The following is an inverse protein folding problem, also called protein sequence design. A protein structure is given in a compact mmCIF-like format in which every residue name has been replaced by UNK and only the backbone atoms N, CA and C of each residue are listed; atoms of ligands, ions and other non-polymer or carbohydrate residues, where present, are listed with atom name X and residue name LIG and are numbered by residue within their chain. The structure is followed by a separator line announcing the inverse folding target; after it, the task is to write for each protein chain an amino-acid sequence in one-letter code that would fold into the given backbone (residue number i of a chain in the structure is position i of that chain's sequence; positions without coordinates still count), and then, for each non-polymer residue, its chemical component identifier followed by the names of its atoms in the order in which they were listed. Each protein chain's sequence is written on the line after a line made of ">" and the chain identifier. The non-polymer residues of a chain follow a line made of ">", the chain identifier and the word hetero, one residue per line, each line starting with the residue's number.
data_IF_920629517460
#
_entry.id   IF_920629517460
#
_cell.length_a   1.000
_cell.length_b   1.000
_cell.length_c   1.000
_cell.angle_alpha   90.00
_cell.angle_beta   90.00
_cell.angle_gamma   90.00
#
_symmetry.space_group_name_H-M   'P 1'
#
loop_
_entity.id
_entity.type
_entity.pdbx_description
1 polymer ?
#
# COMPACT_ATOMS: atom_id res chain seq x y z
N UNK A 1 -29.77 -22.14 -14.31
CA UNK A 1 -28.77 -22.87 -13.24
C UNK A 1 -28.13 -21.82 -12.48
N UNK A 2 -27.67 -21.25 -13.74
CA UNK A 2 -26.25 -19.70 -13.65
C UNK A 2 -27.02 -18.73 -13.01
N UNK A 3 -28.14 -18.10 -12.85
CA UNK A 3 -28.47 -17.15 -12.13
C UNK A 3 -28.77 -17.47 -11.06
N UNK A 4 -28.73 -18.76 -10.38
CA UNK A 4 -29.39 -19.08 -9.02
C UNK A 4 -27.85 -19.47 -7.94
N UNK A 5 -26.87 -19.72 -9.19
CA UNK A 5 -25.21 -19.83 -8.61
C UNK A 5 -24.74 -18.84 -8.16
N UNK A 6 -25.13 -17.84 -9.16
CA UNK A 6 -24.84 -16.04 -8.65
C UNK A 6 -24.68 -15.75 -7.37
N UNK A 7 -26.26 -15.90 -7.82
CA UNK A 7 -27.12 -15.07 -5.82
C UNK A 7 -26.60 -15.54 -4.77
N UNK A 8 -26.20 -17.29 -4.82
CA UNK A 8 -25.86 -17.95 -3.96
C UNK A 8 -24.42 -17.62 -3.31
N UNK A 9 -23.47 -17.03 -4.70
CA UNK A 9 -22.43 -16.34 -4.62
C UNK A 9 -22.48 -15.36 -3.93
N UNK A 10 -23.31 -14.16 -4.16
CA UNK A 10 -23.59 -13.33 -3.36
C UNK A 10 -24.04 -12.98 -2.30
N UNK A 11 -24.63 -13.83 -1.97
CA UNK A 11 -25.56 -14.07 -0.86
C UNK A 11 -24.25 -14.41 0.40
N UNK A 12 -23.24 -15.59 0.14
CA UNK A 12 -22.02 -16.29 0.59
C UNK A 12 -21.32 -14.91 0.57
N UNK A 13 -21.05 -14.05 -0.23
CA UNK A 13 -20.21 -12.93 0.29
C UNK A 13 -20.54 -11.90 0.97
N UNK A 14 -22.16 -11.67 1.50
CA UNK A 14 -22.45 -10.98 2.55
C UNK A 14 -22.15 -11.69 3.98
N UNK A 15 -22.63 -12.82 3.60
CA UNK A 15 -22.55 -13.62 5.01
C UNK A 15 -21.03 -13.90 5.98
N UNK A 16 -20.25 -13.89 5.07
CA UNK A 16 -18.43 -13.61 5.57
C UNK A 16 -18.17 -12.60 6.03
N UNK A 17 -18.96 -11.21 5.46
CA UNK A 17 -18.77 -10.17 6.75
C UNK A 17 -18.90 -10.19 8.08
N UNK A 18 -19.31 -10.89 8.57
CA UNK A 18 -20.51 -10.93 9.85
C UNK A 18 -19.15 -11.49 10.59
N UNK A 19 -18.23 -12.04 10.61
CA UNK A 19 -17.45 -12.84 11.54
C UNK A 19 -15.93 -12.30 11.84
N UNK A 20 -15.46 -11.95 11.16
CA UNK A 20 -13.96 -11.41 11.52
C UNK A 20 -13.96 -9.90 13.11
N UNK A 21 -13.19 -10.78 13.37
CA UNK A 21 -12.03 -9.52 14.84
C UNK A 21 -11.27 -9.44 14.01
N UNK A 22 -11.40 -7.59 13.68
CA UNK A 22 -10.53 -7.01 12.84
C UNK A 22 -9.09 -6.40 13.23
N UNK A 23 -8.38 -6.12 12.47
CA UNK A 23 -7.00 -5.34 13.06
C UNK A 23 -6.59 -4.72 11.52
N UNK A 24 -5.30 -3.79 11.04
CA UNK A 24 -5.14 -2.73 10.23
C UNK A 24 -3.24 -3.05 10.02
N UNK A 25 -3.36 -2.84 7.92
CA UNK A 25 -2.58 -3.15 7.54
C UNK A 25 -0.63 -2.24 7.34
N UNK A 26 -0.07 -2.65 8.26
CA UNK A 26 1.44 -2.15 8.24
C UNK A 26 1.98 -1.33 7.32
N UNK A 27 2.81 -1.36 6.56
CA UNK A 27 3.22 -0.24 5.51
C UNK A 27 3.41 -0.15 3.86
N UNK A 28 2.41 -1.00 3.30
CA UNK A 28 1.89 -1.11 2.10
C UNK A 28 1.24 0.19 2.01
N UNK A 29 1.37 0.57 0.51
CA UNK A 29 0.71 1.48 -0.02
C UNK A 29 -0.15 1.30 -1.21
N UNK A 30 -1.46 1.96 -1.48
CA UNK A 30 -2.11 2.12 -2.41
C UNK A 30 -2.62 3.20 -3.42
N UNK A 31 -2.09 4.39 -3.40
CA UNK A 31 -2.15 5.74 -3.86
C UNK A 31 -1.62 5.64 -5.03
N UNK A 32 -2.13 4.71 -5.75
CA UNK A 32 -1.52 4.20 -7.70
C UNK A 32 -2.13 5.65 -8.09
N UNK A 33 -3.40 6.23 -7.92
CA UNK A 33 -4.00 8.00 -8.46
C UNK A 33 -5.07 7.89 -7.66
N UNK A 34 -5.33 9.33 -8.08
CA UNK A 34 -6.39 10.52 -7.67
C UNK A 34 -7.66 9.76 -8.23
N UNK A 35 -7.82 8.79 -8.93
CA UNK A 35 -9.08 8.21 -8.88
C UNK A 35 -9.50 6.88 -8.20
N UNK A 36 -8.36 6.62 -8.69
CA UNK A 36 -8.12 5.48 -6.99
C UNK A 36 -7.94 5.41 -5.75
N UNK A 37 -7.82 5.97 -5.12
CA UNK A 37 -7.65 7.42 -4.03
C UNK A 37 -9.37 7.53 -3.48
N UNK A 38 -9.62 8.43 -4.64
CA UNK A 38 -11.55 8.68 -4.29
C UNK A 38 -12.50 7.68 -4.08
N UNK A 39 -11.96 6.63 -5.08
CA UNK A 39 -12.65 5.25 -4.93
C UNK A 39 -12.28 4.49 -3.94
N UNK A 40 -11.24 4.57 -3.01
CA UNK A 40 -10.85 4.00 -1.57
C UNK A 40 -10.02 2.60 -2.16
N UNK A 41 -9.58 2.64 -3.19
CA UNK A 41 -9.09 1.47 -3.60
C UNK A 41 -9.50 0.54 -4.62
N UNK A 42 -10.65 0.78 -4.38
CA UNK A 42 -11.89 -0.24 -5.32
C UNK A 42 -12.12 0.36 -6.34
N UNK A 43 -11.33 -0.67 -7.23
CA UNK A 43 -10.80 -0.25 -8.85
C UNK A 43 -10.25 -1.10 -9.48
N UNK A 44 -10.49 -2.65 -9.11
CA UNK A 44 -10.20 -3.86 -9.73
C UNK A 44 -10.70 -4.07 -10.78
N UNK A 45 -12.11 -4.00 -10.94
CA UNK A 45 -13.20 -4.48 -11.83
C UNK A 45 -14.19 -3.65 -12.61
N UNK A 46 -13.67 -2.22 -12.56
CA UNK A 46 -14.50 -1.14 -12.88
C UNK A 46 -13.67 -0.63 -14.21
N UNK A 47 -14.09 0.79 -14.29
CA UNK A 47 -13.48 1.12 -15.49
C UNK A 47 -11.89 1.43 -15.43
N UNK A 48 -11.37 1.15 -16.50
CA UNK A 48 -10.06 1.24 -16.78
C UNK A 48 -9.19 2.74 -16.87
N UNK A 49 -7.97 2.51 -16.31
CA UNK A 49 -6.97 3.65 -16.73
C UNK A 49 -5.94 3.48 -16.22
N UNK A 50 -4.98 3.82 -17.14
CA UNK A 50 -3.44 3.59 -17.55
C UNK A 50 -3.14 3.08 -16.35
N UNK A 51 -3.25 3.97 -14.59
CA UNK A 51 -3.16 3.47 -13.34
C UNK A 51 -3.43 1.88 -13.12
N UNK A 52 -4.45 1.54 -13.93
CA UNK A 52 -4.81 -0.36 -13.79
C UNK A 52 -3.75 -1.00 -13.43
N UNK A 53 -2.38 0.00 -14.76
CA UNK A 53 -1.11 -1.56 -14.42
C UNK A 53 -0.86 -2.08 -13.20
N UNK A 54 -1.02 -1.14 -12.00
CA UNK A 54 -0.80 -1.01 -10.25
C UNK A 54 -2.01 -1.72 -9.44
N UNK A 55 -2.95 -1.62 -10.24
CA UNK A 55 -4.29 -2.43 -9.10
C UNK A 55 -4.44 -4.03 -9.99
N UNK A 56 -5.35 -3.95 -11.33
CA UNK A 56 -5.66 -5.24 -11.99
C UNK A 56 -4.60 -4.81 -13.47
N UNK A 57 -3.62 -5.10 -13.86
CA UNK A 57 -2.87 -5.61 -15.57
C UNK A 57 -4.35 -5.64 -16.50
N UNK A 58 -4.88 -6.59 -16.38
CA UNK A 58 -6.50 -7.15 -17.13
C UNK A 58 -6.63 -5.85 -17.38
N UNK A 59 -7.25 -5.10 -17.13
CA UNK A 59 -8.08 -3.46 -17.27
C UNK A 59 -7.48 -2.90 -18.66
N UNK A 60 -5.91 -3.05 -18.79
CA UNK A 60 -6.09 -1.93 -19.70
C UNK A 60 -6.08 -2.73 -21.10
N UNK A 61 -6.72 -4.03 -21.10
CA UNK A 61 -7.25 -4.24 -22.35
C UNK A 61 -8.21 -3.20 -22.88
N UNK A 62 -9.29 -2.21 -21.88
CA UNK A 62 -10.59 -1.52 -22.18
C UNK A 62 -10.00 -0.40 -22.61
N UNK A 63 -8.61 -0.37 -22.56
CA UNK A 63 -7.84 1.20 -23.15
C UNK A 63 -7.20 0.89 -24.99
N UNK A 64 -7.67 2.13 -25.33
CA UNK A 64 -7.52 2.25 -26.97
C UNK A 64 -6.43 3.04 -26.77
N UNK A 65 -5.69 3.03 -28.17
CA UNK A 65 -4.74 3.95 -28.46
C UNK A 65 -3.34 3.53 -27.42
N UNK A 66 -2.75 4.56 -27.58
CA UNK A 66 -1.59 4.76 -26.40
C UNK A 66 -2.46 5.94 -25.39
N UNK A 67 -2.43 5.57 -24.06
CA UNK A 67 -2.83 6.59 -23.00
C UNK A 67 -1.41 6.95 -21.98
N UNK A 68 -1.49 7.72 -21.64
CA UNK A 68 -0.43 7.88 -20.52
C UNK A 68 -1.08 8.81 -18.94
N UNK A 69 -0.70 8.69 -18.06
CA UNK A 69 -1.06 9.09 -16.94
C UNK A 69 -0.21 9.48 -15.57
N UNK A 70 -0.57 10.48 -15.74
CA UNK A 70 1.34 10.79 -14.45
C UNK A 70 0.00 11.81 -12.86
N UNK A 71 0.72 11.33 -12.19
CA UNK A 71 -0.07 11.44 -11.09
C UNK A 71 1.00 11.77 -9.47
N UNK A 72 0.68 12.53 -8.41
CA UNK A 72 1.12 12.78 -7.16
C UNK A 72 0.08 12.31 -6.20
N UNK A 73 0.78 12.04 -4.92
CA UNK A 73 -0.19 11.51 -3.55
C UNK A 73 0.30 12.08 -2.63
N UNK A 74 0.15 13.57 -1.74
CA UNK A 74 0.72 13.63 -0.57
C UNK A 74 -0.05 13.41 0.45
N UNK A 75 0.76 12.71 1.59
CA UNK A 75 0.49 11.92 2.19
C UNK A 75 0.77 12.15 3.58
N UNK A 76 0.14 13.69 4.40
CA UNK A 76 0.35 13.89 5.80
C UNK A 76 0.68 12.79 6.66
N UNK A 77 1.10 12.39 7.59
CA UNK A 77 0.84 11.80 9.01
C UNK A 77 1.52 12.61 9.83
N UNK A 78 0.32 11.99 10.93
CA UNK A 78 0.59 12.54 12.77
C UNK A 78 0.23 11.58 13.40
N UNK A 79 0.38 11.73 14.65
CA UNK A 79 0.47 10.40 15.85
C UNK A 79 1.32 10.76 16.98
N UNK A 80 1.07 10.04 17.93
CA UNK A 80 1.80 9.35 19.38
C UNK A 80 1.97 8.41 19.83
N UNK A 81 2.86 7.97 20.23
CA UNK A 81 3.58 6.61 20.89
C UNK A 81 3.60 6.44 22.56
N UNK A 82 3.03 6.12 23.30
CA UNK A 82 3.16 6.30 24.63
C UNK A 82 4.15 4.66 25.34
N UNK A 83 5.20 4.62 25.88
CA UNK A 83 6.20 3.29 25.97
C UNK A 83 6.76 3.51 27.74
N UNK A 84 5.91 2.85 28.31
CA UNK A 84 6.47 2.76 29.96
C UNK A 84 5.96 4.21 30.35
N UNK A 85 4.63 4.61 30.12
CA UNK A 85 4.09 5.89 30.52
C UNK A 85 5.08 7.09 29.92
N UNK A 86 6.00 6.91 29.14
CA UNK A 86 6.23 8.31 28.38
C UNK A 86 6.07 8.59 27.12
N UNK A 87 5.49 9.66 26.58
CA UNK A 87 4.55 10.27 25.73
C UNK A 87 5.98 10.41 24.63
N UNK A 88 5.56 10.20 23.30
CA UNK A 88 6.40 10.30 22.33
C UNK A 88 5.64 10.91 21.09
N UNK A 89 5.70 12.13 20.62
CA UNK A 89 5.30 12.63 19.53
C UNK A 89 5.92 12.81 18.16
N UNK A 90 5.18 12.01 17.04
CA UNK A 90 5.92 12.28 15.87
C UNK A 90 5.62 13.40 15.32
N UNK A 91 7.10 14.00 14.57
CA UNK A 91 6.58 14.92 13.43
C UNK A 91 6.19 14.98 12.37
N UNK A 92 5.05 15.75 12.98
CA UNK A 92 4.03 15.66 11.34
C UNK A 92 5.11 15.67 10.14
N UNK A 93 4.99 15.29 9.34
CA UNK A 93 5.27 15.25 7.74
C UNK A 93 4.57 15.20 6.94
N UNK A 94 5.26 15.50 5.17
CA UNK A 94 4.43 15.31 4.04
C UNK A 94 5.40 14.32 3.45
N UNK A 95 5.03 12.94 2.93
CA UNK A 95 5.77 12.27 2.13
C UNK A 95 4.88 12.25 0.57
N UNK A 96 5.76 12.35 -0.21
CA UNK A 96 4.83 12.28 -1.62
C UNK A 96 5.28 10.95 -2.48
N UNK A 97 3.98 11.01 -2.67
CA UNK A 97 4.42 9.31 -4.10
C UNK A 97 3.58 9.32 -5.41
N UNK A 98 4.95 9.69 -6.32
CA UNK A 98 4.74 10.30 -7.37
C UNK A 98 4.34 8.82 -8.23
N UNK A 99 3.69 8.90 -9.80
CA UNK A 99 3.29 7.40 -10.13
C UNK A 99 3.06 8.47 -11.65
N UNK A 100 3.47 7.67 -12.59
CA UNK A 100 3.90 7.42 -13.70
C UNK A 100 3.42 5.98 -14.57
N UNK A 101 2.47 6.25 -15.76
CA UNK A 101 1.54 5.02 -16.43
C UNK A 101 1.74 5.32 -17.64
N UNK A 102 2.26 4.53 -18.49
CA UNK A 102 1.63 4.57 -19.92
C UNK A 102 1.07 3.01 -20.65
N UNK A 103 0.20 3.10 -21.38
CA UNK A 103 -0.15 1.97 -21.90
C UNK A 103 -0.61 1.91 -23.57
N UNK A 104 -0.40 0.84 -24.55
CA UNK A 104 -0.60 1.19 -25.73
C UNK A 104 -1.29 -0.47 -26.25
N UNK A 105 -2.33 -0.27 -27.28
CA UNK A 105 -3.09 -1.65 -28.03
C UNK A 105 -1.80 -2.01 -29.41
N UNK A 106 -1.22 -2.65 -29.03
CA UNK A 106 -0.42 -3.15 -29.39
C UNK A 106 -1.28 -4.49 -30.54
N UNK A 107 -2.67 -4.55 -31.05
CA UNK A 107 -3.27 -5.46 -31.56
C UNK A 107 -4.90 -5.05 -31.01
N UNK A 108 -5.50 -5.97 -31.72
CA UNK A 108 -7.14 -6.00 -30.90
C UNK A 108 -7.02 -6.43 -30.09
N UNK A 109 -6.06 -7.39 -29.48
CA UNK A 109 -6.26 -8.16 -28.26
C UNK A 109 -4.90 -8.15 -27.80
N UNK A 110 -4.11 -7.60 -27.79
CA UNK A 110 -2.67 -7.46 -27.24
C UNK A 110 -2.46 -6.31 -26.70
N UNK A 111 -2.26 -5.77 -25.86
CA UNK A 111 -2.14 -4.81 -24.87
C UNK A 111 -0.50 -5.05 -24.42
N UNK A 112 0.25 -3.88 -24.05
CA UNK A 112 0.87 -3.42 -23.07
C UNK A 112 1.50 -2.11 -22.33
N UNK A 113 2.10 -2.34 -20.86
CA UNK A 113 1.95 -1.03 -20.12
C UNK A 113 3.29 -0.80 -19.35
N UNK A 114 3.52 -0.10 -18.55
CA UNK A 114 4.30 -0.13 -18.01
C UNK A 114 4.09 1.42 -16.99
N UNK A 115 4.53 0.79 -15.96
CA UNK A 115 4.23 1.68 -14.56
C UNK A 115 5.40 1.75 -13.88
N UNK A 116 4.99 3.21 -13.08
CA UNK A 116 6.59 3.57 -12.11
C UNK A 116 5.26 4.20 -11.16
N UNK A 117 5.68 3.30 -9.87
CA UNK A 117 4.79 3.68 -8.30
C UNK A 117 5.29 3.20 -7.41
N UNK A 118 5.22 3.41 -6.17
CA UNK A 118 5.51 3.13 -4.99
C UNK A 118 4.53 2.02 -4.44
N UNK A 119 5.21 0.98 -3.80
CA UNK A 119 3.98 -0.32 -3.12
C UNK A 119 4.16 -0.35 -1.47
N UNK A 120 5.26 -0.29 -1.30
CA UNK A 120 5.98 -0.10 0.09
C UNK A 120 5.96 1.78 0.68
N UNK A 121 5.83 1.73 1.63
CA UNK A 121 6.58 2.81 2.40
C UNK A 121 6.47 2.92 3.73
N UNK A 122 7.40 3.89 4.70
CA UNK A 122 7.02 4.11 5.86
C UNK A 122 8.31 5.42 5.84
N UNK A 123 7.54 6.60 7.04
CA UNK A 123 7.96 7.10 7.15
C UNK A 123 8.03 7.88 8.49
N UNK A 124 9.05 8.24 9.29
CA UNK A 124 8.69 8.80 10.75
C UNK A 124 9.91 9.19 11.63
N UNK A 125 9.73 10.29 12.26
CA UNK A 125 10.57 10.87 13.28
C UNK A 125 9.69 11.36 14.16
N UNK A 126 10.49 11.25 15.49
CA UNK A 126 9.34 11.61 16.73
C UNK A 126 10.46 13.12 17.20
N UNK A 127 9.71 13.89 17.66
CA UNK A 127 9.71 15.06 18.28
C UNK A 127 10.88 14.76 19.73
N UNK A 128 11.73 15.64 20.10
CA UNK A 128 12.48 15.72 21.30
C UNK A 128 12.80 14.21 21.53
N UNK A 129 13.86 13.48 20.61
CA UNK A 129 14.25 11.83 21.35
C UNK A 129 15.54 12.21 21.86
N UNK A 130 15.83 13.36 22.32
CA UNK A 130 17.12 13.34 22.79
C UNK A 130 16.78 13.84 24.67
N UNK A 131 16.00 13.54 24.71
CA UNK A 131 15.03 13.56 26.56
C UNK A 131 14.67 11.84 26.54
N UNK A 132 14.55 11.20 25.64
CA UNK A 132 14.41 9.77 26.22
C UNK A 132 15.46 8.98 26.96
N UNK A 133 15.08 8.88 28.27
CA UNK A 133 15.83 7.85 28.94
C UNK A 133 15.65 6.62 28.96
N UNK A 134 16.87 6.23 28.58
CA UNK A 134 16.88 4.55 28.44
C UNK A 134 17.19 3.71 29.80
N UNK A 135 15.96 2.64 29.98
CA UNK A 135 16.98 1.37 30.45
C UNK A 135 18.34 1.42 29.25
N UNK A 136 19.21 1.09 30.31
CA UNK A 136 20.45 1.30 29.12
C UNK A 136 20.78 0.43 28.11
N UNK A 137 19.88 -1.23 28.31
CA UNK A 137 19.75 -2.10 27.62
C UNK A 137 19.08 -1.42 26.63
N UNK A 138 17.99 -1.10 26.21
CA UNK A 138 17.02 -0.60 24.74
C UNK A 138 17.45 0.49 23.50
N UNK A 139 18.08 0.03 22.79
CA UNK A 139 17.93 0.77 21.45
C UNK A 139 16.44 1.23 20.88
N UNK A 140 15.49 1.99 20.84
CA UNK A 140 14.57 2.54 20.30
C UNK A 140 14.79 3.37 18.88
N UNK A 141 14.29 2.98 18.09
CA UNK A 141 14.20 3.59 16.78
C UNK A 141 13.34 4.57 17.15
N UNK A 142 14.23 6.14 16.64
CA UNK A 142 13.39 7.39 16.71
C UNK A 142 13.16 8.03 15.42
N UNK A 143 13.90 7.37 14.14
CA UNK A 143 13.38 7.43 12.88
C UNK A 143 13.41 6.33 11.78
N UNK A 144 12.22 5.75 11.13
CA UNK A 144 12.50 5.05 10.07
C UNK A 144 12.16 5.73 8.95
N UNK A 145 12.94 5.53 7.81
CA UNK A 145 12.84 5.62 6.25
C UNK A 145 12.70 4.68 5.35
N UNK A 146 11.49 3.85 5.13
CA UNK A 146 11.58 3.32 4.03
C UNK A 146 10.63 3.75 2.44
N UNK A 147 11.51 3.81 1.72
CA UNK A 147 10.79 4.13 0.11
C UNK A 147 11.27 3.27 -0.78
N UNK A 148 9.91 3.04 -1.15
CA UNK A 148 10.14 1.90 -2.68
C UNK A 148 9.64 2.36 -3.82
N UNK A 149 10.28 2.41 -4.92
CA UNK A 149 9.91 2.65 -6.18
C UNK A 149 10.01 1.13 -7.09
N UNK A 150 8.45 0.63 -7.82
CA UNK A 150 8.62 0.18 -8.73
C UNK A 150 8.63 0.02 -10.62
N UNK A 151 9.00 -0.57 -11.22
CA UNK A 151 9.06 -0.15 -12.50
C UNK A 151 8.34 -1.41 -12.92
N UNK A 152 7.13 -0.93 -13.79
CA UNK A 152 6.33 -3.12 -13.51
C UNK A 152 6.16 -2.59 -15.43
N UNK A 153 6.51 -3.48 -16.22
CA UNK A 153 6.08 -3.66 -17.47
C UNK A 153 4.91 -4.71 -17.29
N UNK A 154 3.97 -5.18 -18.32
CA UNK A 154 3.12 -5.59 -18.22
C UNK A 154 3.06 -6.18 -19.48
N UNK A 155 1.85 -7.20 -19.40
CA UNK A 155 1.49 -7.54 -21.00
C UNK A 155 0.13 -8.24 -20.42
N UNK A 156 -1.04 -7.51 -21.47
CA UNK A 156 -2.45 -7.96 -21.60
C UNK A 156 -3.07 -8.80 -22.08
N UNK A 157 -3.90 -9.57 -22.22
CA UNK A 157 -4.68 -9.98 -23.76
C UNK A 157 -6.30 -9.80 -23.51
N UNK A 158 -6.98 -9.66 -24.71
CA UNK A 158 -8.77 -10.18 -24.26
C UNK A 158 -8.23 -11.41 -24.76
N UNK A 159 -8.64 -12.53 -23.89
CA UNK A 159 -8.63 -13.58 -24.29
C UNK A 159 -10.24 -14.20 -24.89
N UNK A 160 -11.56 -13.33 -24.71
CA UNK A 160 -12.20 -13.71 -25.05
C UNK A 160 -12.87 -12.37 -24.97
N UNK A 161 -14.29 -12.16 -25.36
CA UNK A 161 -14.54 -10.80 -25.17
C UNK A 161 -15.64 -10.53 -24.18
N UNK A 162 -15.32 -11.42 -23.14
CA UNK A 162 -15.76 -11.54 -21.82
C UNK A 162 -14.29 -11.64 -20.46
N UNK A 163 -13.54 -12.14 -20.89
CA UNK A 163 -12.33 -12.46 -20.51
C UNK A 163 -10.93 -11.87 -20.98
N UNK A 164 -10.58 -11.01 -19.83
CA UNK A 164 -8.81 -10.70 -20.22
C UNK A 164 -7.81 -11.30 -19.03
N UNK A 165 -6.73 -11.57 -19.57
CA UNK A 165 -5.83 -11.64 -18.64
C UNK A 165 -4.75 -10.83 -18.70
N UNK A 166 -3.67 -10.89 -17.64
CA UNK A 166 -1.94 -9.94 -17.47
C UNK A 166 -1.44 -10.78 -16.81
N UNK A 167 -0.17 -10.47 -17.38
CA UNK A 167 0.95 -10.93 -16.54
C UNK A 167 1.91 -9.57 -16.56
N UNK A 168 3.01 -9.48 -15.45
CA UNK A 168 3.72 -8.23 -15.38
C UNK A 168 5.16 -8.93 -14.74
N UNK A 169 6.03 -8.02 -14.85
CA UNK A 169 7.31 -8.06 -14.06
C UNK A 169 7.55 -7.23 -13.16
N UNK A 170 7.75 -7.30 -11.98
CA UNK A 170 8.69 -5.73 -11.12
C UNK A 170 9.53 -6.13 -10.80
N UNK A 171 10.40 -4.89 -10.87
CA UNK A 171 11.89 -4.27 -10.38
C UNK A 171 11.63 -3.45 -9.46
N UNK A 172 11.52 -3.98 -8.11
CA UNK A 172 11.24 -2.87 -6.93
C UNK A 172 13.11 -2.10 -6.47
N UNK A 173 13.08 -1.07 -6.35
CA UNK A 173 14.21 -0.61 -5.36
C UNK A 173 13.56 -0.40 -4.02
N UNK A 174 13.92 -0.57 -3.11
CA UNK A 174 14.04 -0.24 -1.73
C UNK A 174 15.33 0.87 -1.44
N UNK A 175 15.30 1.73 -0.58
CA UNK A 175 16.17 2.52 0.33
C UNK A 175 15.20 2.31 1.54
N UNK A 176 16.46 2.14 2.72
CA UNK A 176 16.14 2.21 4.27
C UNK A 176 16.97 3.01 5.16
N UNK A 177 16.61 3.24 5.93
CA UNK A 177 16.91 4.50 6.44
C UNK A 177 16.55 4.39 8.26
N UNK A 178 17.25 3.92 9.26
CA UNK A 178 16.43 3.43 10.76
C UNK A 178 17.67 4.33 11.62
N UNK A 179 17.26 5.26 12.23
CA UNK A 179 18.22 6.03 12.99
C UNK A 179 17.53 5.41 15.03
N UNK A 180 18.29 4.56 15.71
CA UNK A 180 18.21 3.98 16.90
C UNK A 180 19.29 4.93 17.67
N UNK A 181 18.53 4.93 19.33
CA UNK A 181 19.60 5.39 20.14
C UNK A 181 19.18 5.62 21.17
N UNK A 182 19.37 6.89 22.05
CA UNK A 182 19.37 7.62 23.01
C UNK A 182 20.25 8.77 23.05
N UNK A 183 19.50 10.27 23.61
CA UNK A 183 20.08 11.11 23.52
C UNK A 183 20.76 12.14 22.42
N UNK A 184 21.15 13.25 22.24
CA UNK A 184 21.85 13.46 21.06
C UNK A 184 22.91 13.06 20.08
N UNK A 185 23.64 12.33 21.20
CA UNK A 185 25.47 11.72 20.74
C UNK A 185 25.27 10.61 20.80
N UNK A 186 24.40 9.95 21.41
CA UNK A 186 24.74 8.04 21.32
C UNK A 186 23.67 7.72 20.60
N UNK A 187 24.02 6.69 19.30
CA UNK A 187 23.41 5.96 18.33
C UNK A 187 23.55 5.32 17.24
N UNK A 188 22.83 4.77 16.55
CA UNK A 188 23.24 3.93 15.54
C UNK A 188 22.83 4.08 14.34
N UNK A 189 22.93 4.72 13.75
CA UNK A 189 22.07 4.45 11.74
C UNK A 189 22.39 3.69 11.22
N UNK A 190 21.18 3.06 10.47
CA UNK A 190 21.34 1.87 9.43
C UNK A 190 20.91 2.05 8.00
N UNK A 191 21.81 2.27 7.16
CA UNK A 191 21.55 2.85 6.14
C UNK A 191 21.80 1.85 5.03
N UNK A 192 20.40 1.47 4.20
CA UNK A 192 20.85 0.62 2.97
C UNK A 192 19.75 0.50 1.95
N UNK A 193 20.32 0.10 0.41
CA UNK A 193 19.69 -0.23 -0.71
C UNK A 193 19.80 -1.41 -1.19
N UNK A 194 18.71 -1.49 -1.63
CA UNK A 194 18.36 -3.26 -2.77
C UNK A 194 17.89 -2.62 -3.99
N UNK A 195 17.57 -3.63 -4.87
CA UNK A 195 16.74 -4.04 -6.05
C UNK A 195 16.44 -5.82 -6.35
N UNK A 196 15.12 -5.63 -5.97
CA UNK A 196 14.32 -7.29 -6.20
C UNK A 196 13.43 -7.09 -7.28
N UNK A 197 13.14 -8.53 -7.13
CA UNK A 197 12.44 -8.58 -8.78
C UNK A 197 10.90 -9.27 -7.98
N UNK A 198 9.93 -9.33 -8.73
CA UNK A 198 8.44 -10.12 -8.28
C UNK A 198 7.61 -9.85 -9.43
N UNK A 199 6.58 -10.77 -9.71
CA UNK A 199 5.75 -10.61 -10.70
C UNK A 199 4.30 -9.86 -10.27
N UNK A 200 3.75 -10.04 -11.07
CA UNK A 200 2.05 -9.25 -11.19
C UNK A 200 1.26 -10.17 -11.75
N UNK A 201 0.16 -11.01 -12.06
CA UNK A 201 -1.02 -11.27 -12.61
C UNK A 201 -2.49 -10.55 -12.45
N UNK A 202 -3.35 -10.37 -13.25
CA UNK A 202 -4.61 -10.12 -13.38
C UNK A 202 -5.38 -10.82 -14.01
N UNK A 203 -6.62 -11.25 -13.70
CA UNK A 203 -7.95 -11.42 -14.57
C UNK A 203 -8.94 -10.11 -14.23
N UNK A 204 -9.64 -9.98 -15.42
CA UNK A 204 -11.24 -9.36 -15.47
C UNK A 204 -11.68 -10.54 -16.67
N UNK A 205 -13.22 -9.82 -15.84
CA UNK A 205 -13.67 -11.05 -16.37
C UNK A 205 -15.22 -9.61 -16.48
N UNK A 206 -15.90 -9.88 -17.55
CA UNK A 206 -17.27 -8.53 -17.32
C UNK A 206 -18.18 -9.85 -18.42
N UNK A 207 -19.10 -10.89 -18.07
CA UNK A 207 -20.12 -11.55 -18.86
C UNK A 207 -20.88 -10.80 -19.65
N UNK A 208 -20.64 -11.21 -21.32
CA UNK A 208 -22.39 -10.45 -22.52
C UNK A 208 -23.32 -10.55 -21.21
N UNK A 209 -23.74 -12.06 -20.97
CA UNK A 209 -25.22 -11.87 -20.43
C UNK A 209 -25.65 -11.03 -19.25
N UNK A 210 -24.42 -10.67 -18.47
CA UNK A 210 -24.65 -9.76 -17.34
C UNK A 210 -23.94 -8.43 -17.05
N UNK A 211 -23.81 -7.30 -18.31
CA UNK A 211 -22.66 -6.53 -18.83
C UNK A 211 -22.67 -5.43 -17.83
N UNK A 212 -23.53 -5.12 -16.44
CA UNK A 212 -23.43 -4.49 -15.38
C UNK A 212 -22.76 -5.29 -14.81
N UNK A 213 -21.97 -6.47 -14.65
CA UNK A 213 -21.38 -6.87 -13.69
C UNK A 213 -19.77 -6.74 -13.94
N UNK A 214 -18.66 -6.74 -13.05
CA UNK A 214 -17.50 -6.65 -13.84
C UNK A 214 -16.47 -7.55 -12.44
N UNK A 215 -16.14 -8.86 -12.57
CA UNK A 215 -15.33 -9.58 -11.61
C UNK A 215 -13.98 -9.49 -12.49
N UNK A 216 -12.88 -9.08 -10.74
CA UNK A 216 -11.43 -9.46 -11.30
C UNK A 216 -10.70 -10.16 -9.80
N UNK A 217 -9.28 -10.55 -10.27
CA UNK A 217 -8.90 -11.80 -9.48
C UNK A 217 -7.63 -10.88 -9.44
N UNK A 218 -6.46 -10.49 -8.62
CA UNK A 218 -5.24 -10.08 -9.06
C UNK A 218 -4.38 -10.94 -7.99
N UNK A 219 -3.03 -11.23 -8.18
CA UNK A 219 -1.80 -11.67 -7.18
C UNK A 219 -0.66 -11.00 -7.56
N UNK A 220 -0.30 -10.64 -6.57
CA UNK A 220 1.42 -9.97 -6.46
C UNK A 220 2.31 -10.96 -6.10
N UNK A 221 3.53 -11.42 -6.05
CA UNK A 221 4.24 -12.24 -5.79
C UNK A 221 5.27 -11.28 -4.20
N UNK A 222 5.48 -11.75 -3.04
CA UNK A 222 6.30 -11.09 -1.92
C UNK A 222 7.42 -10.94 -2.56
N UNK A 223 8.20 -9.62 -2.17
CA UNK A 223 9.83 -9.51 -2.18
C UNK A 223 10.57 -9.68 -1.24
N UNK A 224 11.95 -10.25 -1.66
CA UNK A 224 12.63 -9.77 -0.03
C UNK A 224 14.01 -9.22 -0.78
N UNK A 225 14.02 -8.34 -0.23
CA UNK A 225 15.10 -7.65 -0.20
C UNK A 225 16.12 -7.77 1.04
N UNK A 226 17.41 -7.59 0.37
CA UNK A 226 18.77 -7.70 0.87
C UNK A 226 19.33 -6.03 0.49
N UNK A 227 18.99 -5.08 1.87
CA UNK A 227 19.49 -3.98 1.39
C UNK A 227 21.23 -4.10 2.34
N UNK A 228 22.00 -3.76 1.39
CA UNK A 228 23.81 -3.39 1.12
C UNK A 228 23.50 -2.12 1.75
N UNK A 229 24.39 -1.57 2.91
CA UNK A 229 24.62 -0.45 2.88
C UNK A 229 25.84 -0.50 4.39
N UNK A 230 25.78 0.56 5.35
CA UNK A 230 26.47 0.86 6.16
C UNK A 230 25.57 1.03 7.31
N UNK A 231 26.29 0.60 8.48
CA UNK A 231 25.85 1.45 9.67
C UNK A 231 27.12 2.02 10.33
N UNK A 232 26.45 3.34 10.78
CA UNK A 232 27.21 4.33 11.75
C UNK A 232 27.03 4.57 12.92
N UNK A 233 27.59 3.96 13.97
CA UNK A 233 27.94 4.66 15.47
C UNK A 233 28.15 5.68 16.00
N UNK A 234 27.63 6.54 16.74
CA UNK A 234 28.02 7.80 17.53
C UNK A 234 28.41 7.24 18.82
N UNK A 235 28.84 8.48 19.24
CA UNK A 235 29.25 8.55 21.17
C UNK A 235 29.57 7.22 21.36
N UNK A 236 28.64 6.39 22.09
CA UNK A 236 29.13 5.22 22.93
C UNK A 236 29.23 4.10 21.92
N UNK A 237 28.60 4.07 20.64
CA UNK A 237 28.24 3.19 19.66
C UNK A 237 29.36 3.05 18.42
N UNK A 238 30.62 4.11 18.68
CA UNK A 238 31.19 4.31 17.37
C UNK A 238 32.05 3.03 16.74
N UNK A 239 32.04 1.73 17.87
CA UNK A 239 32.48 0.82 17.78
C UNK A 239 31.66 -0.02 16.92
N UNK A 240 30.15 0.46 16.85
CA UNK A 240 29.18 0.19 15.78
C UNK A 240 29.13 0.30 14.24
N UNK A 241 30.18 0.93 14.18
CA UNK A 241 30.48 1.60 12.47
C UNK A 241 31.30 0.15 11.82
N UNK A 242 30.71 -0.01 10.57
CA UNK A 242 30.90 -0.90 9.28
C UNK A 242 29.69 -0.93 8.62
N UNK A 243 30.09 -1.63 7.38
CA UNK A 243 29.65 -2.58 6.46
C UNK A 243 28.44 -3.33 7.01
N UNK A 244 26.76 -3.72 5.96
CA UNK A 244 25.65 -4.71 7.06
C UNK A 244 25.11 -5.04 6.36
N UNK A 245 24.22 -5.54 5.94
CA UNK A 245 23.27 -6.28 5.20
C UNK A 245 21.97 -5.98 5.92
N UNK A 246 20.40 -5.40 5.73
CA UNK A 246 19.37 -5.55 6.21
C UNK A 246 18.20 -6.27 5.49
N UNK A 247 18.19 -7.62 5.53
CA UNK A 247 17.11 -8.87 5.20
C UNK A 247 15.65 -8.01 5.33
N UNK A 248 14.63 -7.45 4.53
CA UNK A 248 13.05 -7.35 5.13
C UNK A 248 12.43 -7.89 4.01
N UNK A 249 11.36 -9.06 4.22
CA UNK A 249 10.61 -9.52 3.63
C UNK A 249 9.23 -8.76 3.13
N UNK A 250 8.70 -8.18 2.33
CA UNK A 250 7.94 -7.71 1.56
C UNK A 250 6.54 -8.46 1.43
N UNK A 251 5.47 -8.68 1.66
CA UNK A 251 3.88 -9.13 1.93
C UNK A 251 3.84 -9.40 0.00
N UNK A 252 3.34 -10.55 -0.14
CA UNK A 252 2.32 -11.06 -1.25
C UNK A 252 0.78 -10.65 -1.13
N UNK A 253 0.42 -10.44 -1.83
CA UNK A 253 -1.21 -9.92 -2.12
C UNK A 253 -1.79 -10.47 -3.07
N UNK A 254 -3.25 -11.00 -2.93
CA UNK A 254 -4.46 -11.59 -3.38
C UNK A 254 -5.24 -10.81 -3.46
N UNK A 255 -6.27 -10.24 -4.68
CA UNK A 255 -7.15 -9.51 -4.01
C UNK A 255 -8.28 -10.05 -5.07
N UNK A 256 -9.73 -10.01 -4.77
CA UNK A 256 -10.67 -10.16 -5.22
C UNK A 256 -11.38 -8.31 -5.59
N UNK A 257 -12.33 -8.57 -6.26
CA UNK A 257 -13.03 -6.95 -6.98
C UNK A 257 -14.10 -7.81 -7.66
N UNK A 258 -15.19 -6.98 -7.06
CA UNK A 258 -16.79 -7.21 -7.96
C UNK A 258 -16.94 -5.60 -8.40
N UNK A 259 -18.10 -4.95 -9.46
CA UNK A 259 -18.14 -3.97 -9.77
C UNK A 259 -19.33 -4.04 -9.76
N UNK A 260 -20.54 -3.04 -10.12
CA UNK A 260 -21.65 -3.32 -10.97
C UNK A 260 -22.47 -1.69 -11.23
N UNK A 261 -22.67 -1.34 -12.27
CA UNK A 261 -22.97 -0.68 -13.22
C UNK A 261 -24.89 -0.70 -13.26
N UNK A 262 -25.61 -0.30 -11.94
CA UNK A 262 -26.82 -0.33 -12.20
C UNK A 262 -27.78 0.67 -13.30
N UNK A 263 -27.00 1.93 -13.67
CA UNK A 263 -26.84 2.65 -14.54
C UNK A 263 -25.83 3.41 -15.32
N UNK A 264 -25.43 3.92 -16.37
CA UNK A 264 -24.90 4.38 -16.90
C UNK A 264 -23.88 5.94 -16.62
N UNK A 265 -25.01 5.69 -15.39
CA UNK A 265 -23.57 7.25 -14.89
C UNK A 265 -23.02 6.86 -13.18
N UNK A 266 -23.70 5.67 -13.11
CA UNK A 266 -23.62 4.99 -11.69
C UNK A 266 -22.75 3.78 -11.40
N UNK A 267 -21.46 3.63 -11.09
CA UNK A 267 -20.54 2.41 -10.73
C UNK A 267 -20.27 2.56 -9.33
N UNK A 268 -20.59 0.93 -8.99
CA UNK A 268 -20.08 0.72 -7.40
C UNK A 268 -19.42 -0.29 -7.70
N UNK A 269 -18.36 -0.42 -6.71
CA UNK A 269 -17.40 -1.25 -6.44
C UNK A 269 -16.75 -1.63 -5.00
N UNK A 270 -17.18 -3.23 -4.63
CA UNK A 270 -16.42 -3.86 -3.66
C UNK A 270 -15.07 -4.66 -3.92
N UNK A 271 -13.83 -4.46 -3.14
CA UNK A 271 -13.17 -5.13 -3.40
C UNK A 271 -12.66 -5.83 -1.87
N UNK A 272 -11.91 -7.28 -1.83
CA UNK A 272 -11.29 -7.82 -0.67
C UNK A 272 -9.82 -7.44 -1.03
N UNK A 273 -8.88 -7.66 -0.31
CA UNK A 273 -7.51 -8.21 -0.45
C UNK A 273 -6.97 -8.53 0.98
N UNK A 274 -6.36 -10.05 0.32
CA UNK A 274 -5.70 -10.38 1.77
C UNK A 274 -4.28 -10.09 1.09
N UNK A 275 -3.47 -10.00 2.29
CA UNK A 275 -2.38 -9.23 2.61
C UNK A 275 -0.94 -10.25 3.59
N UNK A 276 -0.37 -10.97 2.69
CA UNK A 276 0.32 -12.04 3.53
C UNK A 276 1.10 -11.76 4.07
N UNK A 277 1.19 -10.81 5.59
CA UNK A 277 2.23 -9.98 6.28
C UNK A 277 2.74 -11.28 6.75
N UNK A 278 2.32 -12.48 7.14
CA UNK A 278 3.64 -13.57 8.02
C UNK A 278 4.59 -13.39 7.41
N UNK A 279 5.19 -13.23 6.09
CA UNK A 279 6.35 -13.36 5.70
C UNK A 279 7.18 -12.40 6.62
N UNK A 280 6.54 -11.02 6.94
CA UNK A 280 7.78 -10.58 7.45
C UNK A 280 7.81 -10.51 9.26
N UNK A 281 8.83 -11.78 9.51
CA UNK A 281 8.73 -11.80 10.57
C UNK A 281 10.16 -11.42 11.28
N UNK A 282 10.75 -10.78 11.10
CA UNK A 282 11.95 -9.88 11.84
C UNK A 282 12.42 -8.99 10.58
N UNK A 283 12.83 -7.71 11.31
CA UNK A 283 13.56 -6.93 10.25
C UNK A 283 15.76 -7.24 10.81
N UNK A 284 16.30 -7.95 10.16
CA UNK A 284 17.34 -8.79 10.64
C UNK A 284 18.49 -8.21 9.74
N UNK A 285 19.79 -7.50 10.61
CA UNK A 285 20.81 -6.66 10.04
C UNK A 285 21.76 -7.84 10.77
N UNK A 286 22.83 -7.75 9.51
CA UNK A 286 24.06 -8.83 9.12
C UNK A 286 25.27 -8.11 9.22
N UNK A 287 26.30 -7.75 10.33
CA UNK A 287 27.52 -7.37 9.67
C UNK A 287 28.47 -7.97 9.03
N UNK A 288 28.86 -7.43 8.52
CA UNK A 288 30.33 -7.85 7.54
C UNK A 288 31.73 -8.78 8.70
N UNK A 289 31.32 -8.36 10.16
CA UNK A 289 32.29 -8.30 10.72
C UNK A 289 32.12 -9.37 11.61
N UNK A 290 32.81 -9.66 12.98
CA UNK A 290 32.58 -10.98 13.69
C UNK A 290 31.13 -10.83 14.68
N UNK A 291 30.55 -9.82 14.65
CA UNK A 291 29.40 -8.81 15.43
C UNK A 291 28.34 -9.83 15.19
N UNK A 292 27.14 -10.58 16.20
CA UNK A 292 25.86 -11.25 16.20
C UNK A 292 25.48 -10.54 15.41
N UNK A 293 24.30 -11.19 14.66
CA UNK A 293 23.21 -10.39 14.04
C UNK A 293 22.18 -9.70 15.08
N UNK A 294 22.18 -8.34 14.55
CA UNK A 294 20.59 -7.85 14.97
C UNK A 294 19.42 -8.83 14.60
N UNK A 295 18.38 -8.79 15.55
CA UNK A 295 17.38 -9.56 14.99
C UNK A 295 16.19 -8.82 15.71
N UNK A 296 15.27 -7.89 14.96
CA UNK A 296 14.06 -7.44 15.55
C UNK A 296 12.72 -8.17 15.09
N UNK A 297 12.23 -8.86 16.10
CA UNK A 297 10.89 -9.62 15.57
C UNK A 297 10.10 -8.63 15.57
N UNK A 298 8.86 -9.08 14.75
CA UNK A 298 8.16 -8.43 14.00
C UNK A 298 7.24 -9.37 14.59
N UNK A 299 6.95 -10.57 14.36
CA UNK A 299 5.67 -11.45 13.87
C UNK A 299 4.34 -10.84 13.44
N UNK A 300 4.51 -10.12 12.13
CA UNK A 300 3.43 -9.93 11.58
C UNK A 300 2.66 -10.88 11.34
N UNK A 301 1.22 -10.62 11.37
CA UNK A 301 -0.02 -11.50 10.63
C UNK A 301 -0.54 -11.30 9.67
N UNK A 302 -1.05 -11.97 8.59
CA UNK A 302 -1.53 -12.03 7.73
C UNK A 302 -3.26 -11.23 7.88
N UNK A 303 -3.28 -10.44 6.90
CA UNK A 303 -5.02 -9.24 7.01
C UNK A 303 -5.17 -9.14 6.06
N UNK A 304 -6.52 -8.46 6.18
CA UNK A 304 -7.35 -8.37 5.17
C UNK A 304 -7.55 -7.08 5.23
N UNK A 305 -8.03 -6.31 3.72
CA UNK A 305 -8.20 -4.89 3.18
C UNK A 305 -9.55 -4.86 1.96
N UNK A 306 -10.58 -4.67 2.63
CA UNK A 306 -12.22 -4.04 2.57
C UNK A 306 -12.12 -2.51 1.82
N UNK A 307 -12.73 -2.85 0.35
CA UNK A 307 -12.83 -1.11 -0.46
C UNK A 307 -13.99 -1.11 -0.89
N UNK A 308 -14.84 -0.15 -0.12
CA UNK A 308 -16.08 -0.13 -1.44
C UNK A 308 -16.46 1.13 -2.17
N UNK A 309 -16.43 0.93 -2.90
CA UNK A 309 -16.38 2.50 -4.11
C UNK A 309 -17.72 2.70 -5.02
N UNK A 310 -17.41 4.03 -5.11
CA UNK A 310 -18.79 4.76 -6.43
C UNK A 310 -18.42 5.84 -7.18
N UNK A 311 -18.58 5.61 -8.35
CA UNK A 311 -18.16 6.72 -9.17
C UNK A 311 -19.39 6.77 -9.57
N UNK A 312 -20.30 8.33 -9.88
CA UNK A 312 -21.13 8.84 -10.35
C UNK A 312 -20.73 10.16 -11.80
N UNK A 313 -21.00 10.00 -12.65
CA UNK A 313 -21.00 10.67 -13.90
C UNK A 313 -21.72 11.81 -13.91
N UNK A 314 -21.56 13.14 -13.16
CA UNK A 314 -22.73 13.97 -13.04
C UNK A 314 -22.88 14.23 -14.60
N UNK A 315 -21.99 14.84 -15.37
CA UNK A 315 -22.06 14.86 -16.51
C UNK A 315 -21.15 14.28 -17.32
N UNK A 316 -21.60 14.42 -19.26
CA UNK A 316 -20.35 13.51 -19.47
C UNK A 316 -19.05 13.93 -19.83
N UNK A 317 -18.40 14.78 -19.00
CA UNK A 317 -16.88 15.38 -18.45
C UNK A 317 -17.01 15.20 -17.06
N UNK A 318 -18.14 15.43 -16.15
CA UNK A 318 -17.63 15.56 -14.91
C UNK A 318 -17.88 14.14 -13.93
N UNK A 319 -17.16 13.41 -13.18
CA UNK A 319 -17.21 12.69 -12.47
C UNK A 319 -17.03 12.87 -10.82
N UNK A 320 -18.31 12.24 -10.23
CA UNK A 320 -18.04 12.49 -8.90
C UNK A 320 -17.58 10.87 -8.00
N UNK A 321 -16.64 11.21 -6.71
CA UNK A 321 -16.16 9.44 -6.76
C UNK A 321 -16.51 9.99 -4.97
N UNK A 322 -17.09 8.57 -4.23
CA UNK A 322 -16.72 8.15 -2.79
C UNK A 322 -16.29 6.75 -2.89
N UNK A 323 -15.36 6.95 -1.59
CA UNK A 323 -14.74 5.29 -0.98
C UNK A 323 -14.80 5.44 0.28
N UNK A 324 -14.99 4.14 0.78
CA UNK A 324 -14.53 3.54 2.06
C UNK A 324 -13.50 2.53 2.00
N UNK A 325 -12.87 2.66 3.15
CA UNK A 325 -11.91 1.31 3.12
C UNK A 325 -11.90 1.12 5.04
N UNK A 326 -11.80 -0.58 5.05
CA UNK A 326 -11.44 -0.81 6.11
C UNK A 326 -9.85 -1.65 5.72
N UNK A 327 -9.10 -1.04 6.79
CA UNK A 327 -7.89 -2.02 6.34
C UNK A 327 -7.05 -2.52 7.92
N UNK A 328 -6.78 -3.75 7.97
CA UNK A 328 -6.29 -4.42 8.97
C UNK A 328 -5.03 -4.07 9.09
N UNK A 329 -4.32 -4.53 10.66
CA UNK A 329 -3.20 -4.37 10.87
C UNK A 329 -2.37 -5.62 11.14
N UNK A 330 -1.23 -5.66 10.29
CA UNK A 330 -0.41 -6.94 10.72
C UNK A 330 0.31 -6.80 12.23
N UNK A 331 0.19 -5.78 12.83
CA UNK A 331 1.05 -6.02 14.05
C UNK A 331 0.49 -6.73 14.93
N UNK A 332 1.84 -7.26 15.48
CA UNK A 332 1.82 -8.52 16.47
C UNK A 332 1.71 -7.10 18.04
N UNK A 333 0.47 -6.99 18.73
CA UNK A 333 0.47 -6.90 20.12
C UNK A 333 1.58 -6.85 21.42
N UNK A 334 2.18 -8.34 20.87
CA UNK A 334 3.22 -8.69 21.71
C UNK A 334 4.93 -8.23 21.46
N UNK A 335 4.53 -7.50 19.70
CA UNK A 335 6.10 -6.61 19.33
C UNK A 335 5.79 -5.89 18.23
N UNK A 336 5.22 -5.17 19.39
CA UNK A 336 5.22 -3.39 18.94
C UNK A 336 5.98 -2.67 18.36
N UNK A 337 5.82 -2.13 17.45
CA UNK A 337 7.73 -1.16 16.99
C UNK A 337 7.14 0.15 17.47
N UNK A 338 8.18 0.48 17.69
CA UNK A 338 8.23 2.36 17.84
C UNK A 338 7.78 3.08 16.61
N UNK A 339 8.23 2.23 15.58
CA UNK A 339 8.35 3.22 14.35
C UNK A 339 7.14 3.25 13.31
N UNK A 340 6.09 2.10 13.57
CA UNK A 340 4.90 1.84 12.75
C UNK A 340 3.95 1.57 13.74
N UNK A 341 3.60 2.98 13.98
CA UNK A 341 2.59 3.36 15.21
C UNK A 341 0.78 3.14 14.55
N UNK A 342 0.29 1.95 13.84
CA UNK A 342 -0.54 1.66 13.46
C UNK A 342 -1.60 0.22 14.09
N UNK A 343 -2.39 0.69 14.19
CA UNK A 343 -4.09 -0.29 14.10
C UNK A 343 -4.78 -0.43 12.75
N UNK A 344 -5.77 -0.42 13.33
CA UNK A 344 -6.44 -0.69 11.94
C UNK A 344 -7.28 0.90 11.76
N UNK A 345 -7.62 0.74 10.23
CA UNK A 345 -7.63 2.32 9.62
C UNK A 345 -8.77 1.93 8.57
N UNK A 346 -9.60 3.45 8.50
CA UNK A 346 -10.27 3.66 8.14
C UNK A 346 -10.56 4.58 7.66
N UNK A 347 -10.59 4.94 6.39
CA UNK A 347 -10.26 5.64 5.07
C UNK A 347 -11.31 6.28 4.93
N UNK A 348 -11.83 7.02 4.57
CA UNK A 348 -13.10 8.29 3.85
C UNK A 348 -12.13 8.71 2.93
N UNK A 349 -12.51 8.72 1.22
CA UNK A 349 -12.30 9.27 0.49
C UNK A 349 -13.59 9.72 -0.27
N UNK A 350 -13.12 11.29 -1.13
CA UNK A 350 -13.65 11.39 -2.24
C UNK A 350 -13.00 12.06 -2.98
N UNK A 351 -13.51 12.84 -4.19
CA UNK A 351 -12.54 12.75 -5.28
C UNK A 351 -13.63 13.56 -6.38
N UNK A 352 -13.43 14.06 -7.42
CA UNK A 352 -13.67 14.65 -8.41
C UNK A 352 -12.97 14.48 -9.50
N UNK A 353 -13.35 13.97 -10.60
CA UNK A 353 -12.60 13.87 -12.46
C UNK A 353 -13.53 14.73 -13.16
N UNK A 354 -12.67 15.25 -14.31
CA UNK A 354 -13.05 15.91 -15.33
C UNK A 354 -12.00 15.09 -16.52
N UNK A 355 -12.86 14.72 -17.55
CA UNK A 355 -12.66 14.52 -18.78
C UNK A 355 -13.00 14.69 -20.17
N UNK A 356 -12.54 15.34 -21.05
CA UNK A 356 -12.84 16.20 -22.00
C UNK A 356 -11.93 15.67 -23.67
N UNK A 357 -12.45 15.39 -24.41
CA UNK A 357 -11.68 15.19 -25.76
C UNK A 357 -9.92 14.70 -25.69
N UNK A 358 -9.91 13.49 -24.65
CA UNK A 358 -8.90 12.49 -24.32
C UNK A 358 -7.88 12.90 -23.29
N UNK A 359 -8.15 14.12 -22.51
CA UNK A 359 -7.94 14.71 -21.71
C UNK A 359 -8.47 14.42 -20.53
N UNK A 360 -7.47 13.93 -19.12
CA UNK A 360 -8.12 13.76 -18.03
C UNK A 360 -7.65 14.20 -17.09
N UNK A 361 -8.53 14.73 -15.54
CA UNK A 361 -7.99 15.23 -14.63
C UNK A 361 -8.65 14.79 -13.54
N UNK A 362 -7.71 13.89 -12.54
CA UNK A 362 -8.65 13.59 -11.30
C UNK A 362 -8.21 14.51 -9.93
N UNK A 363 -8.70 14.56 -9.09
CA UNK A 363 -8.46 15.25 -7.73
C UNK A 363 -8.96 14.36 -6.77
N UNK A 364 -8.21 14.35 -5.41
CA UNK A 364 -8.93 13.34 -4.37
C UNK A 364 -8.45 13.63 -3.25
N UNK A 365 -8.80 13.70 -2.09
CA UNK A 365 -8.92 13.81 -0.39
C UNK A 365 -9.46 12.65 -0.18
N UNK A 366 -8.68 12.01 1.11
CA UNK A 366 -8.77 10.94 1.79
C UNK A 366 -8.27 11.21 3.28
N UNK A 367 -8.90 10.88 4.17
CA UNK A 367 -8.87 11.23 5.60
C UNK A 367 -9.24 9.71 6.13
N UNK A 368 -7.57 9.56 6.75
CA UNK A 368 -7.60 8.18 7.23
C UNK A 368 -7.62 8.35 9.15
N UNK A 369 -8.38 7.41 9.51
CA UNK A 369 -8.26 7.43 11.04
C UNK A 369 -7.64 6.34 11.27
N UNK A 370 -6.83 6.18 12.37
CA UNK A 370 -6.07 4.67 12.83
C UNK A 370 -6.62 4.72 14.22
N UNK A 371 -6.91 3.15 14.96
CA UNK A 371 -7.25 3.30 15.76
C UNK A 371 -6.59 2.84 17.00
N UNK A 372 -6.64 3.02 18.50
CA UNK A 372 -5.58 2.84 19.36
C UNK A 372 -5.77 1.57 19.79
N UNK A 373 -4.29 1.66 19.50
CA UNK A 373 -3.34 -0.07 20.10
C UNK A 373 -2.97 0.22 21.98
N UNK A 374 -2.97 -1.09 22.29
CA UNK A 374 -2.37 -1.15 23.38
C UNK A 374 -1.84 -2.35 23.66
N UNK A 375 -0.20 -2.56 23.89
CA UNK A 375 0.31 -3.87 23.64
C UNK A 375 1.54 -3.77 24.62
N UNK A 376 2.47 -4.67 23.70
CA UNK A 376 3.92 -4.44 24.47
C UNK A 376 5.19 -4.75 23.33
N UNK A 377 6.64 -4.34 23.65
CA UNK A 377 7.42 -3.83 23.22
C UNK A 377 8.02 -5.81 22.67
N UNK A 378 8.79 -5.90 22.11
CA UNK A 378 9.51 -7.14 21.79
C UNK A 378 10.43 -7.45 23.33
N UNK A 379 10.80 -6.36 24.14
CA UNK A 379 11.33 -6.49 25.46
C UNK A 379 10.32 -6.18 26.35
N UNK A 380 8.86 -6.58 26.28
CA UNK A 380 8.16 -6.00 27.51
C UNK A 380 7.48 -5.51 28.26
N UNK A 381 8.15 -4.18 27.32
CA UNK A 381 7.86 -2.73 27.85
C UNK A 381 5.86 -2.52 27.46
N UNK A 382 5.21 -2.06 28.54
CA UNK A 382 3.66 -1.38 28.20
C UNK A 382 4.22 -0.47 26.65
N UNK A 383 3.38 -0.62 25.61
CA UNK A 383 3.04 0.23 24.33
C UNK A 383 1.76 0.93 23.67
N UNK A 384 1.61 2.15 23.87
CA UNK A 384 0.09 2.62 23.45
C UNK A 384 0.09 3.13 22.35
N UNK A 385 -0.10 3.15 21.12
CA UNK A 385 -0.46 4.09 20.22
C UNK A 385 -1.70 4.92 19.69
N UNK A 386 -1.77 6.25 19.82
CA UNK A 386 -2.58 6.87 20.20
C UNK A 386 -2.90 8.18 19.43
N UNK A 387 -4.15 8.28 18.56
CA UNK A 387 -4.81 9.71 17.84
C UNK A 387 -3.92 9.14 16.84
N UNK A 388 -3.45 8.69 15.72
CA UNK A 388 -2.98 8.93 14.62
C UNK A 388 -3.99 8.95 13.52
N UNK A 389 -3.72 9.99 12.97
CA UNK A 389 -4.37 10.19 11.35
C UNK A 389 -3.62 10.60 10.57
N UNK A 390 -3.84 10.55 9.43
CA UNK A 390 -3.75 10.72 8.16
C UNK A 390 -4.54 12.11 7.48
N UNK A 391 -3.66 12.41 6.22
CA UNK A 391 -4.38 13.51 5.24
C UNK A 391 -4.09 13.06 4.13
N UNK A 392 -4.34 12.82 3.15
CA UNK A 392 -3.54 12.19 2.04
C UNK A 392 -4.91 13.11 0.79
N UNK A 393 -3.68 13.85 -0.34
CA UNK A 393 -4.42 14.56 -1.28
C UNK A 393 -3.82 13.90 -2.78
N UNK A 394 -4.60 13.70 -3.31
CA UNK A 394 -3.97 13.29 -4.76
C UNK A 394 -4.53 13.78 -5.91
N UNK A 395 -3.18 13.74 -6.89
CA UNK A 395 -3.50 14.73 -8.48
C UNK A 395 -3.31 13.44 -9.55
N UNK A 396 -4.08 13.32 -10.16
CA UNK A 396 -3.69 13.05 -11.45
C UNK A 396 -3.95 13.63 -13.03
N UNK A 397 -3.26 13.32 -14.12
CA UNK A 397 -4.01 14.35 -15.31
C UNK A 397 -3.62 12.52 -15.88
N UNK A 398 -3.93 12.58 -17.31
CA UNK A 398 -4.20 11.71 -18.45
C UNK A 398 -4.70 12.00 -19.83
N UNK A 399 -3.97 11.45 -20.62
CA UNK A 399 -3.94 11.75 -21.81
C UNK A 399 -3.70 10.72 -23.00
N UNK A 400 -4.76 10.47 -23.94
CA UNK A 400 -5.51 9.78 -24.89
C UNK A 400 -4.61 10.36 -26.00
N UNK A 401 -3.86 9.68 -27.25
CA UNK A 401 -3.59 9.97 -28.38
C UNK A 401 -4.40 9.11 -29.36
#
# INVERSE_FOLDING_TARGET
>A
MTKRIFTELLLSFFVCLYAANLQAAGFALYEYSARGNAMGGAVLANKAEPASIASNPALITKLQGTQVQAGITGVTVGGSTEISGQKRDLKTSTFYLPNLYITRQMRDHIYLGLGLFSRFGLGGKYKDYSNWLPAISERQSYRMDLVTYSVNPVMASRVTDDLSLAGGFEIMYAHLIEDKGFGRQNGVRIEGDSVTWGANFGLYYNPSWAEKWGAALTYRTKTRHLASGEVTGTGLFTSATGDATASLALPDQLAFGLSFAPSKKLTLEADIMGIFWSSYKQLRVDYDDLRAPNNEFKHYKDVYRFSLGAEYSLTDNWDLRAGYVYDESPINHKYMDTMVPADDRHIFSGGVGYNAKGFGVDVSYSYMLVSDLTGTTEHGQTAKYKGATSHMIGLSFKYAF
#
